data_IF_314921957944
#
_entry.id   IF_314921957944
#
_cell.length_a   1.000
_cell.length_b   1.000
_cell.length_c   1.000
_cell.angle_alpha   90.00
_cell.angle_beta   90.00
_cell.angle_gamma   90.00
#
_symmetry.space_group_name_H-M   'P 1'
#
loop_
_entity.id
_entity.type
_entity.pdbx_description
1 polymer ?
#
# COMPACT_ATOMS: atom_id res chain seq x y z
N UNK A 1 -5.31 13.95 0.23
CA UNK A 1 -4.42 12.86 0.11
C UNK A 1 -5.39 11.51 0.79
N UNK A 2 -4.91 10.34 0.27
CA UNK A 2 -5.94 9.34 0.49
C UNK A 2 -4.59 8.21 1.20
N UNK A 3 -5.76 7.67 2.20
CA UNK A 3 -4.98 6.83 3.12
C UNK A 3 -4.54 5.61 2.72
N UNK A 4 -3.21 5.35 3.35
CA UNK A 4 -2.87 3.98 3.18
C UNK A 4 -3.80 2.79 3.41
N UNK A 5 -4.95 3.00 4.10
CA UNK A 5 -5.63 1.98 4.80
C UNK A 5 -6.94 2.78 5.45
N UNK A 6 -7.86 2.04 4.88
CA UNK A 6 -9.60 2.77 5.44
C UNK A 6 -10.18 1.96 6.33
N UNK A 7 -10.97 2.41 7.39
CA UNK A 7 -12.05 1.84 8.25
C UNK A 7 -13.19 0.88 6.77
N UNK A 8 -13.26 -0.54 6.90
CA UNK A 8 -14.36 -0.94 6.06
C UNK A 8 -15.77 -0.91 6.53
N UNK A 9 -16.43 -0.86 6.01
CA UNK A 9 -17.74 -0.29 6.41
C UNK A 9 -18.89 -2.07 6.77
N UNK A 10 -19.10 -1.75 7.90
CA UNK A 10 -20.10 -3.09 8.30
C UNK A 10 -20.60 -4.18 7.25
N UNK A 11 -20.93 -3.42 6.23
CA UNK A 11 -21.73 -4.72 5.63
C UNK A 11 -20.73 -4.90 4.17
N UNK A 12 -19.76 -4.31 4.32
CA UNK A 12 -18.64 -4.44 3.69
C UNK A 12 -17.32 -4.51 3.94
N UNK A 13 -16.93 -5.33 4.98
CA UNK A 13 -15.77 -5.97 5.58
C UNK A 13 -14.93 -6.50 4.67
N UNK A 14 -14.78 -6.73 3.41
CA UNK A 14 -13.67 -7.37 2.68
C UNK A 14 -13.46 -6.71 1.01
N UNK A 15 -14.28 -5.26 1.38
CA UNK A 15 -14.19 -4.48 1.00
C UNK A 15 -12.40 -3.89 0.17
N UNK A 16 -12.11 -4.05 -1.16
CA UNK A 16 -10.65 -3.29 -1.63
C UNK A 16 -10.70 -1.91 -1.42
N UNK A 17 -9.54 -0.92 -0.95
CA UNK A 17 -9.13 -0.19 -0.55
C UNK A 17 -9.68 0.67 -1.70
N UNK A 18 -9.65 0.62 -2.79
CA UNK A 18 -10.16 1.58 -4.31
C UNK A 18 -11.88 1.48 -4.22
N UNK A 19 -12.89 0.60 -3.61
CA UNK A 19 -13.69 0.62 -3.55
C UNK A 19 -14.50 1.82 -2.41
N UNK A 20 -13.63 1.67 -1.86
CA UNK A 20 -13.73 3.11 -0.67
C UNK A 20 -13.30 4.61 -1.05
N UNK A 21 -12.04 4.29 -2.06
CA UNK A 21 -11.62 5.29 -2.12
C UNK A 21 -11.86 6.30 -3.41
N UNK A 22 -12.71 5.36 -4.11
CA UNK A 22 -13.05 5.82 -5.69
C UNK A 22 -14.47 7.08 -5.11
N UNK A 23 -15.08 6.51 -4.54
CA UNK A 23 -15.89 7.80 -4.25
C UNK A 23 -15.58 8.97 -3.86
N UNK A 24 -14.64 8.68 -2.72
CA UNK A 24 -13.72 10.01 -2.12
C UNK A 24 -13.07 10.73 -3.33
N UNK A 25 -12.63 10.45 -4.51
CA UNK A 25 -11.90 11.13 -5.56
C UNK A 25 -13.22 11.65 -5.95
N UNK A 26 -14.10 10.86 -6.44
CA UNK A 26 -15.32 11.15 -7.40
C UNK A 26 -15.56 12.70 -6.93
N UNK A 27 -16.08 12.19 -5.57
CA UNK A 27 -16.65 13.51 -4.86
C UNK A 27 -15.55 14.73 -4.97
N UNK A 28 -14.06 15.02 -4.65
CA UNK A 28 -13.51 15.82 -5.08
C UNK A 28 -12.99 16.28 -6.39
N UNK A 29 -13.38 15.71 -7.03
CA UNK A 29 -13.29 15.85 -8.57
C UNK A 29 -14.50 16.77 -9.38
N UNK A 30 -15.30 16.27 -8.27
CA UNK A 30 -16.86 16.88 -8.73
C UNK A 30 -17.17 18.56 -8.06
N UNK A 31 -16.31 18.68 -6.78
CA UNK A 31 -16.39 20.08 -6.28
C UNK A 31 -15.02 20.87 -6.75
N UNK A 32 -14.23 20.29 -7.21
CA UNK A 32 -12.97 21.28 -7.85
C UNK A 32 -13.71 21.99 -8.63
N UNK A 33 -13.42 23.41 -8.39
CA UNK A 33 -13.55 24.90 -9.30
C UNK A 33 -13.35 24.40 -10.66
N UNK A 34 -13.95 25.34 -11.39
CA UNK A 34 -13.76 25.35 -13.40
C UNK A 34 -12.14 25.87 -13.63
N UNK A 35 -11.44 24.84 -14.27
CA UNK A 35 -9.81 25.30 -14.68
C UNK A 35 -8.83 24.49 -13.41
N UNK A 36 -9.41 24.00 -12.50
CA UNK A 36 -8.31 23.60 -11.24
C UNK A 36 -7.67 22.44 -11.92
N UNK A 37 -6.59 21.85 -11.34
CA UNK A 37 -5.61 20.85 -12.01
C UNK A 37 -5.39 19.77 -10.81
N UNK A 38 -6.45 18.84 -10.50
CA UNK A 38 -6.32 17.89 -9.33
C UNK A 38 -4.97 17.60 -8.87
N UNK A 39 -5.15 17.45 -7.64
CA UNK A 39 -3.81 16.99 -7.28
C UNK A 39 -4.24 16.00 -5.87
N UNK A 40 -3.79 14.77 -6.24
CA UNK A 40 -3.99 13.63 -5.64
C UNK A 40 -2.63 12.44 -5.19
N UNK A 41 -2.77 12.48 -4.08
CA UNK A 41 -1.65 11.90 -3.50
C UNK A 41 -2.01 10.54 -2.95
N UNK A 42 -1.64 9.34 -3.32
CA UNK A 42 -2.07 8.33 -2.91
C UNK A 42 -1.16 7.49 -1.95
N UNK A 43 -1.42 7.44 -0.40
CA UNK A 43 -0.39 6.67 0.39
C UNK A 43 -0.53 5.36 0.17
N UNK A 44 0.46 4.76 0.29
CA UNK A 44 0.28 3.49 0.52
C UNK A 44 1.79 2.67 1.39
N UNK A 45 1.44 1.88 1.96
CA UNK A 45 2.40 0.60 3.03
C UNK A 45 3.27 -0.26 2.04
N UNK A 46 4.53 0.02 1.64
CA UNK A 46 4.91 -0.82 0.52
C UNK A 46 6.32 -0.96 1.17
N UNK A 47 6.64 -2.52 1.00
CA UNK A 47 7.79 -2.80 1.78
C UNK A 47 8.30 -4.04 0.16
N UNK A 48 10.26 -3.37 -0.33
CA UNK A 48 10.34 -4.34 -1.65
C UNK A 48 11.81 -5.25 -1.22
N UNK A 49 11.58 -6.22 -0.95
CA UNK A 49 12.82 -6.84 -0.78
C UNK A 49 13.63 -7.54 -2.17
N UNK A 50 14.87 -8.36 -2.19
CA UNK A 50 15.57 -8.88 -3.06
C UNK A 50 15.12 -10.46 -3.54
N UNK A 51 14.15 -11.41 -2.20
CA UNK A 51 13.60 -12.02 -2.34
C UNK A 51 11.85 -11.85 -1.41
N UNK A 52 11.04 -12.55 -2.46
CA UNK A 52 9.59 -13.25 -1.32
C UNK A 52 9.70 -13.65 0.14
N UNK A 53 10.49 -14.37 -0.06
CA UNK A 53 10.90 -14.68 1.18
C UNK A 53 10.98 -14.04 2.50
N UNK A 54 12.49 -13.46 1.88
CA UNK A 54 12.92 -12.22 2.68
C UNK A 54 11.77 -10.93 3.47
N UNK A 55 10.82 -10.91 2.41
CA UNK A 55 10.12 -9.82 2.14
C UNK A 55 8.75 -10.22 2.83
N UNK A 56 8.22 -11.50 3.15
CA UNK A 56 7.55 -11.44 3.92
C UNK A 56 7.50 -12.36 5.13
N UNK A 57 9.29 -12.31 5.87
CA UNK A 57 9.72 -12.96 6.50
C UNK A 57 9.61 -11.75 7.85
N UNK A 58 10.04 -10.71 7.25
CA UNK A 58 10.43 -9.03 8.01
C UNK A 58 8.89 -8.45 7.99
N UNK A 59 8.12 -9.17 6.82
CA UNK A 59 7.18 -7.90 6.86
C UNK A 59 6.09 -8.63 8.35
N UNK A 60 6.27 -9.97 8.05
CA UNK A 60 5.19 -10.85 9.19
C UNK A 60 5.88 -10.11 10.67
N UNK A 61 7.13 -10.07 11.12
CA UNK A 61 7.66 -9.85 12.03
C UNK A 61 7.20 -8.39 12.65
N UNK A 62 7.18 -6.91 11.81
CA UNK A 62 6.82 -6.50 11.73
C UNK A 62 6.02 -5.61 12.44
N UNK A 63 4.66 -6.66 11.66
CA UNK A 63 3.03 -6.33 11.33
C UNK A 63 2.71 -6.91 13.02
N UNK A 64 3.19 -8.08 13.23
CA UNK A 64 3.00 -9.20 14.89
C UNK A 64 3.45 -7.64 15.72
N UNK A 65 4.93 -7.11 15.65
CA UNK A 65 5.37 -5.98 17.00
C UNK A 65 4.79 -5.46 16.66
N UNK A 66 4.07 -4.70 15.66
CA UNK A 66 3.18 -2.67 15.52
C UNK A 66 1.75 -3.26 16.85
N UNK A 67 1.33 -4.27 17.09
CA UNK A 67 0.71 -4.43 18.14
C UNK A 67 -0.97 -4.12 17.66
N UNK A 68 -1.04 -4.01 15.98
CA UNK A 68 -2.08 -3.54 14.76
C UNK A 68 -3.28 -5.12 15.00
N UNK A 69 -2.81 -6.06 15.67
CA UNK A 69 -2.73 -7.37 15.27
C UNK A 69 -3.19 -7.75 16.75
N UNK A 70 -4.33 -7.74 17.19
CA UNK A 70 -5.03 -8.36 18.22
C UNK A 70 -4.97 -9.64 18.63
N UNK A 71 -5.52 -10.23 17.54
CA UNK A 71 -5.81 -12.05 17.50
C UNK A 71 -4.13 -12.37 17.74
N UNK A 72 -4.77 -13.81 18.37
CA UNK A 72 -3.06 -14.76 19.00
C UNK A 72 -2.66 -14.98 17.65
N UNK A 73 -1.13 -15.04 18.09
CA UNK A 73 -0.04 -15.48 16.61
C UNK A 73 -0.45 -16.54 16.28
N UNK A 74 -0.62 -16.83 14.81
CA UNK A 74 -0.89 -17.80 13.98
C UNK A 74 -2.86 -17.73 13.64
N UNK A 75 -3.43 -16.94 14.18
CA UNK A 75 -4.68 -17.06 14.05
C UNK A 75 -5.18 -16.30 12.70
N UNK A 76 -4.05 -15.88 12.26
CA UNK A 76 -4.49 -14.64 10.80
C UNK A 76 -2.95 -15.11 9.71
N UNK A 77 -2.88 -15.21 8.42
CA UNK A 77 -1.59 -15.96 8.18
C UNK A 77 -0.84 -13.99 7.53
N UNK A 78 -0.40 -14.34 6.83
CA UNK A 78 0.76 -13.29 6.56
C UNK A 78 -0.42 -12.49 5.26
N UNK A 79 -1.06 -13.47 4.61
CA UNK A 79 -1.61 -13.15 3.16
C UNK A 79 -3.48 -12.28 3.90
N UNK A 80 -3.35 -12.85 4.87
CA UNK A 80 -5.07 -12.20 5.34
C UNK A 80 -4.66 -10.46 5.99
N UNK A 81 -2.98 -10.97 6.70
CA UNK A 81 -2.89 -9.37 6.89
C UNK A 81 -2.69 -8.71 6.08
N UNK A 82 -1.77 -8.98 4.91
CA UNK A 82 -1.46 -8.14 3.82
C UNK A 82 -3.05 -7.44 3.28
N UNK A 83 -3.54 -8.59 2.82
CA UNK A 83 -4.65 -7.71 2.41
C UNK A 83 -5.55 -7.10 3.35
N UNK A 84 -5.81 -7.18 4.55
CA UNK A 84 -6.75 -6.65 5.63
C UNK A 84 -6.10 -4.93 5.91
N UNK A 85 -4.78 -4.94 5.70
CA UNK A 85 -4.14 -3.72 6.14
C UNK A 85 -3.47 -3.35 4.99
N UNK A 86 -4.31 -3.84 3.39
CA UNK A 86 -3.52 -3.14 1.92
C UNK A 86 -2.23 -2.85 2.18
N UNK A 87 -1.48 -3.62 2.76
CA UNK A 87 0.00 -3.92 2.40
C UNK A 87 0.86 -4.17 0.81
N UNK A 88 1.33 -3.33 0.34
CA UNK A 88 2.04 -4.28 -1.12
C UNK A 88 3.50 -4.43 -0.40
N UNK A 89 3.83 -5.73 -0.35
CA UNK A 89 4.77 -6.57 -0.09
C UNK A 89 5.44 -7.44 -0.84
N UNK A 90 6.48 -7.59 -1.25
CA UNK A 90 7.05 -9.05 -2.05
C UNK A 90 8.58 -8.23 -2.70
N UNK A 91 9.27 -9.27 -3.52
CA UNK A 91 9.76 -8.63 -5.01
C UNK A 91 9.26 -7.50 -5.88
N UNK A 92 9.87 -6.84 -6.69
CA UNK A 92 9.59 -5.25 -7.44
C UNK A 92 8.43 -5.98 -8.26
N UNK A 93 8.77 -7.29 -8.92
CA UNK A 93 7.83 -7.51 -9.69
C UNK A 93 6.02 -7.98 -9.12
N UNK A 94 6.09 -8.52 -7.85
CA UNK A 94 5.29 -8.85 -6.88
C UNK A 94 4.18 -7.33 -6.03
N UNK A 95 5.64 -6.62 -5.92
CA UNK A 95 4.60 -5.13 -5.65
C UNK A 95 4.13 -4.24 -6.84
N UNK A 96 4.91 -4.07 -8.15
CA UNK A 96 4.08 -3.36 -9.26
C UNK A 96 3.05 -4.44 -9.77
N UNK A 97 3.19 -5.49 -9.40
CA UNK A 97 1.64 -6.19 -9.70
C UNK A 97 0.68 -5.49 -8.89
N UNK A 98 0.92 -5.68 -7.63
CA UNK A 98 -0.20 -5.70 -6.25
C UNK A 98 -0.40 -3.99 -6.80
N UNK A 99 0.69 -2.93 -6.65
CA UNK A 99 0.21 -1.44 -7.01
C UNK A 99 -0.72 -1.31 -8.71
N UNK A 100 -0.87 -2.21 -9.43
CA UNK A 100 -1.15 -1.94 -10.68
C UNK A 100 -2.69 -2.32 -10.32
N UNK A 101 -3.22 -3.68 -9.57
CA UNK A 101 -4.18 -3.98 -9.41
C UNK A 101 -5.30 -3.06 -8.66
N UNK A 102 -4.61 -1.83 -7.63
CA UNK A 102 -5.28 -0.58 -7.03
C UNK A 102 -5.79 0.10 -8.23
N UNK A 103 -6.84 0.15 -8.15
CA UNK A 103 -7.76 1.11 -9.59
C UNK A 103 -7.40 2.11 -8.94
N UNK A 104 -7.68 2.98 -8.00
CA UNK A 104 -7.40 4.12 -7.26
C UNK A 104 -6.21 4.56 -8.04
N UNK A 105 -4.69 4.13 -7.39
CA UNK A 105 -3.43 4.82 -8.18
C UNK A 105 -3.65 5.10 -9.51
N UNK A 106 -4.62 4.37 -10.34
CA UNK A 106 -5.03 5.15 -11.86
C UNK A 106 -4.88 6.58 -11.58
N UNK A 107 -5.60 6.78 -10.64
CA UNK A 107 -6.52 8.17 -10.45
C UNK A 107 -5.65 9.36 -9.91
N UNK A 108 -4.64 8.86 -9.04
CA UNK A 108 -3.56 9.45 -8.18
C UNK A 108 -2.21 10.61 -8.83
N UNK A 109 -2.00 11.43 -9.01
CA UNK A 109 -0.81 12.30 -8.99
C UNK A 109 0.47 12.40 -8.33
N UNK A 110 0.41 11.94 -7.54
CA UNK A 110 1.43 11.36 -6.49
C UNK A 110 1.23 9.98 -5.75
N UNK A 111 2.20 9.33 -5.42
CA UNK A 111 2.16 8.22 -4.84
C UNK A 111 3.50 8.48 -3.53
N UNK A 112 3.26 8.17 -2.41
CA UNK A 112 3.78 8.21 -0.91
C UNK A 112 4.04 6.64 -0.77
N UNK A 113 5.17 6.20 -0.60
CA UNK A 113 5.51 4.95 0.11
C UNK A 113 5.80 5.12 1.62
N UNK A 114 5.44 4.00 2.07
CA UNK A 114 5.95 3.89 3.12
C UNK A 114 6.18 2.83 4.21
N UNK A 115 6.99 2.52 4.89
CA UNK A 115 7.15 1.08 5.19
C UNK A 115 6.48 0.47 6.67
N UNK A 116 5.87 1.28 7.31
CA UNK A 116 4.91 1.09 8.50
C UNK A 116 3.74 0.51 7.93
N UNK A 117 3.38 -0.80 8.89
CA UNK A 117 3.81 -1.39 9.74
C UNK A 117 4.69 -2.34 9.67
N UNK A 118 5.50 -2.54 8.63
CA UNK A 118 6.29 -3.98 8.30
C UNK A 118 7.59 -3.00 9.20
N UNK A 119 7.97 -2.18 9.67
CA UNK A 119 9.03 -1.62 9.71
C UNK A 119 10.08 -2.32 9.96
N UNK A 120 10.81 -3.04 8.59
CA UNK A 120 12.40 -3.58 8.22
C UNK A 120 13.28 -2.83 9.23
N UNK A 121 14.22 -3.29 9.34
CA UNK A 121 15.58 -3.14 9.47
C UNK A 121 16.17 -2.08 8.58
N UNK A 122 16.69 -0.76 9.16
CA UNK A 122 17.49 -0.10 8.37
C UNK A 122 17.92 -0.03 7.07
N UNK A 123 18.89 -1.27 6.94
CA UNK A 123 19.50 -1.55 5.96
C UNK A 123 18.48 -2.16 4.92
N UNK A 124 17.53 -2.51 5.55
CA UNK A 124 16.17 -3.06 4.10
C UNK A 124 15.45 -2.31 3.82
N UNK A 125 14.87 -1.18 4.68
CA UNK A 125 14.17 0.08 4.28
C UNK A 125 15.26 0.72 3.47
N UNK A 126 16.76 0.94 3.50
CA UNK A 126 17.17 1.81 2.46
C UNK A 126 17.04 1.10 1.14
N UNK A 127 17.53 -0.41 0.94
CA UNK A 127 17.29 -1.49 0.11
C UNK A 127 15.86 -1.10 -1.03
N UNK A 128 14.53 -1.36 0.06
CA UNK A 128 13.48 -0.83 -0.33
C UNK A 128 13.30 0.10 -0.95
N UNK A 129 14.00 1.09 -0.55
CA UNK A 129 14.15 2.44 -1.14
C UNK A 129 14.66 2.72 -2.35
N UNK A 130 15.90 2.11 -2.61
CA UNK A 130 16.52 1.96 -4.14
C UNK A 130 15.25 0.54 -4.62
N UNK A 131 15.17 -0.23 -4.40
CA UNK A 131 14.34 -1.01 -5.44
C UNK A 131 13.18 -0.29 -5.54
N UNK A 132 12.59 0.44 -4.85
CA UNK A 132 11.32 1.29 -5.82
C UNK A 132 11.50 2.23 -6.29
N UNK A 133 12.38 2.63 -6.31
CA UNK A 133 13.30 4.26 -7.07
C UNK A 133 13.52 3.43 -8.56
N UNK A 134 14.43 2.32 -8.45
CA UNK A 134 14.44 1.79 -9.43
C UNK A 134 14.13 1.23 -10.34
N UNK A 135 13.15 0.29 -9.75
CA UNK A 135 12.33 -0.88 -10.41
C UNK A 135 10.87 -0.57 -10.36
N UNK A 136 10.12 -0.54 -8.92
CA UNK A 136 8.62 -0.10 -9.15
C UNK A 136 8.62 1.27 -9.56
N UNK A 137 8.60 2.29 -9.29
CA UNK A 137 8.26 3.68 -9.94
C UNK A 137 8.30 3.54 -11.29
N UNK A 138 9.49 3.67 -12.27
CA UNK A 138 9.49 3.08 -13.26
C UNK A 138 8.57 2.22 -14.29
N UNK A 139 8.06 1.22 -13.55
CA UNK A 139 7.14 0.19 -13.88
C UNK A 139 5.90 0.98 -14.05
N UNK A 140 5.88 1.70 -13.12
CA UNK A 140 4.19 2.82 -12.97
C UNK A 140 4.40 3.57 -13.57
N UNK A 141 5.49 4.19 -14.49
CA UNK A 141 5.20 5.30 -15.13
C UNK A 141 5.57 6.72 -13.89
N UNK A 142 5.91 6.41 -12.91
CA UNK A 142 6.35 7.43 -12.12
C UNK A 142 7.75 7.86 -12.50
N UNK A 143 7.89 9.04 -12.86
CA UNK A 143 9.03 10.06 -12.68
C UNK A 143 9.64 10.95 -11.77
#
# INVERSE_FOLDING_TARGET
MLSRTQPRPDDAPDAALWDIQDPIVDAYLAALPAGCVPRIMGSRSVFVADSRAEAHALAEAGIRRSGLVKEPDGAQTLEMLIRRMDLHVGTPDDVIRSLRADRTLARVTDIACQVHPMDPPHAQTLRSIELIAREVAPALGLR
#
